data_IF_241229440027
#
_entry.id   IF_241229440027
#
_cell.length_a   1.000
_cell.length_b   1.000
_cell.length_c   1.000
_cell.angle_alpha   90.00
_cell.angle_beta   90.00
_cell.angle_gamma   90.00
#
_symmetry.space_group_name_H-M   'P 1'
#
loop_
_entity.id
_entity.type
_entity.pdbx_description
1 polymer ?
#
# COMPACT_ATOMS: atom_id res chain seq x y z
N UNK A 1 14.72 2.55 -5.04
CA UNK A 1 15.31 3.73 -5.83
C UNK A 1 15.97 3.39 -7.32
N UNK A 2 17.11 2.44 -6.82
CA UNK A 2 17.53 2.42 -8.28
C UNK A 2 16.75 1.46 -8.73
N UNK A 3 15.95 0.81 -8.82
CA UNK A 3 14.59 0.42 -10.03
C UNK A 3 14.28 1.19 -10.13
N UNK A 4 13.39 2.22 -9.48
CA UNK A 4 12.63 3.12 -10.02
C UNK A 4 13.71 3.85 -11.30
N UNK A 5 14.56 4.24 -10.69
CA UNK A 5 15.61 4.41 -11.85
C UNK A 5 15.53 4.11 -13.50
N UNK A 6 15.88 2.77 -12.86
CA UNK A 6 15.99 1.69 -14.44
C UNK A 6 14.55 1.80 -14.92
N UNK A 7 13.55 1.75 -14.70
CA UNK A 7 12.02 1.91 -14.80
C UNK A 7 12.09 3.52 -15.60
N UNK A 8 13.27 4.44 -15.79
CA UNK A 8 13.24 5.71 -16.37
C UNK A 8 12.47 7.01 -15.40
N UNK A 9 12.14 6.50 -14.08
CA UNK A 9 12.39 8.04 -13.44
C UNK A 9 12.99 9.05 -13.36
N UNK A 10 13.09 10.34 -13.31
CA UNK A 10 13.93 11.27 -13.73
C UNK A 10 14.27 11.88 -12.36
N UNK A 11 12.91 11.32 -11.60
CA UNK A 11 12.66 12.01 -9.65
C UNK A 11 12.14 11.44 -9.10
N UNK A 12 13.04 11.02 -7.96
CA UNK A 12 12.52 10.30 -7.20
C UNK A 12 12.09 10.60 -6.27
N UNK A 13 10.95 10.80 -5.38
CA UNK A 13 9.90 11.09 -3.91
C UNK A 13 10.10 10.01 -2.97
N UNK A 14 10.39 10.10 -1.67
CA UNK A 14 10.08 9.16 -0.82
C UNK A 14 9.35 9.58 -0.24
N UNK A 15 8.55 8.80 0.42
CA UNK A 15 7.20 9.06 1.58
C UNK A 15 7.63 8.21 2.70
N UNK A 16 8.51 8.87 3.76
CA UNK A 16 9.10 7.61 5.16
C UNK A 16 8.42 8.10 6.35
N UNK A 17 8.26 6.80 6.96
CA UNK A 17 7.33 7.11 8.10
C UNK A 17 8.16 8.09 9.30
N UNK A 18 8.05 8.69 9.69
CA UNK A 18 8.62 9.74 11.06
C UNK A 18 8.18 9.16 12.21
N UNK A 19 9.11 9.19 13.01
CA UNK A 19 8.76 7.96 14.65
C UNK A 19 8.53 6.80 14.36
N UNK A 20 7.43 6.37 14.57
CA UNK A 20 6.87 5.04 13.89
C UNK A 20 6.73 4.34 13.46
N UNK A 21 6.91 3.21 13.25
CA UNK A 21 6.99 2.42 11.53
C UNK A 21 5.59 2.14 11.93
N UNK A 22 5.10 1.59 10.92
CA UNK A 22 3.15 1.04 10.57
C UNK A 22 3.16 -0.27 12.00
N UNK A 23 3.74 -0.53 11.88
CA UNK A 23 4.07 -1.68 12.93
C UNK A 23 3.90 -1.18 14.56
N UNK A 24 4.22 0.02 14.83
CA UNK A 24 4.04 0.77 16.37
C UNK A 24 5.27 0.92 16.87
N UNK A 25 6.51 0.10 15.61
CA UNK A 25 7.76 -0.18 16.81
C UNK A 25 8.47 1.06 16.30
N UNK A 26 9.68 1.55 17.32
CA UNK A 26 10.40 2.80 16.86
C UNK A 26 11.71 1.70 15.63
N UNK A 27 11.54 3.13 14.71
CA UNK A 27 12.68 2.05 13.78
C UNK A 27 14.31 1.67 14.12
N UNK A 28 14.91 1.32 13.79
CA UNK A 28 16.13 0.96 13.78
C UNK A 28 17.19 1.90 14.11
N UNK A 29 17.08 2.68 13.09
CA UNK A 29 17.79 4.04 13.17
C UNK A 29 17.12 5.24 13.08
N UNK A 30 17.58 5.93 13.23
CA UNK A 30 17.47 7.03 14.10
C UNK A 30 16.96 7.96 12.08
N UNK A 31 15.71 8.85 12.44
CA UNK A 31 15.05 9.76 11.36
C UNK A 31 16.02 10.17 10.12
N UNK A 32 17.06 10.88 10.63
CA UNK A 32 18.25 11.46 9.94
C UNK A 32 18.96 10.58 9.71
N UNK A 33 19.04 9.84 10.04
CA UNK A 33 20.38 8.45 9.13
C UNK A 33 19.60 7.67 8.24
N UNK A 34 18.25 7.50 8.32
CA UNK A 34 17.24 6.91 7.05
C UNK A 34 17.37 8.14 5.77
N UNK A 35 16.62 9.32 6.14
CA UNK A 35 16.64 10.19 5.56
C UNK A 35 18.23 10.49 4.29
N UNK A 36 19.36 10.66 5.25
CA UNK A 36 20.56 10.45 4.57
C UNK A 36 20.52 9.93 3.76
N UNK A 37 20.82 8.17 4.56
CA UNK A 37 20.20 7.25 3.71
C UNK A 37 20.20 6.93 2.12
N UNK A 38 18.69 7.58 2.26
CA UNK A 38 17.66 7.49 1.53
C UNK A 38 18.45 8.58 -0.03
N UNK A 39 18.81 9.70 0.53
CA UNK A 39 19.43 11.06 -0.57
C UNK A 39 20.60 10.49 -1.14
N UNK A 40 21.56 9.35 -0.10
CA UNK A 40 22.63 9.04 -0.79
C UNK A 40 22.25 8.07 -1.79
N UNK A 41 21.35 7.54 -1.73
CA UNK A 41 20.35 5.62 -2.10
C UNK A 41 20.14 6.71 -3.61
N UNK A 42 20.12 7.71 -4.10
CA UNK A 42 19.78 8.64 -4.69
C UNK A 42 17.99 8.80 -5.04
N UNK A 43 17.60 9.20 -3.75
CA UNK A 43 16.03 9.86 -3.72
C UNK A 43 16.35 11.28 -3.76
N UNK A 44 16.26 12.35 -5.02
CA UNK A 44 15.95 13.46 -4.71
C UNK A 44 14.87 14.43 -3.86
N UNK A 45 14.09 13.64 -3.15
CA UNK A 45 12.86 14.43 -1.84
C UNK A 45 12.88 13.46 -1.25
N UNK A 46 13.20 13.96 0.39
CA UNK A 46 12.00 12.88 1.27
C UNK A 46 11.06 13.27 1.80
N UNK A 47 9.39 12.99 2.02
CA UNK A 47 8.98 13.45 2.91
C UNK A 47 8.65 12.98 4.56
N UNK A 48 8.47 13.52 5.23
CA UNK A 48 7.56 12.85 6.21
C UNK A 48 6.48 12.62 6.42
N UNK A 49 6.33 11.13 6.75
CA UNK A 49 5.10 10.85 6.96
C UNK A 49 4.50 10.81 8.30
N UNK A 50 4.04 11.97 8.91
CA UNK A 50 3.78 11.70 10.21
C UNK A 50 2.74 10.82 11.16
N UNK A 51 2.75 10.57 12.50
CA UNK A 51 1.84 10.20 13.28
C UNK A 51 0.68 11.22 13.32
N UNK A 52 -0.48 10.54 13.30
CA UNK A 52 -0.68 9.09 13.24
C UNK A 52 -0.59 7.98 12.34
N UNK A 53 -0.69 8.88 11.17
CA UNK A 53 -0.94 7.62 9.56
C UNK A 53 0.48 6.93 9.50
N UNK A 54 1.37 7.64 10.31
CA UNK A 54 2.99 6.39 9.77
C UNK A 54 2.53 5.21 10.87
N UNK A 55 1.63 4.90 11.74
CA UNK A 55 1.49 3.65 12.56
C UNK A 55 0.03 3.37 12.60
N UNK A 56 -0.63 4.00 11.09
CA UNK A 56 -2.33 3.56 11.07
C UNK A 56 -1.93 2.37 10.41
N UNK A 57 -3.56 1.95 9.94
CA UNK A 57 -3.74 0.49 9.50
C UNK A 57 -3.36 0.77 7.54
N UNK A 58 -3.40 -0.31 6.88
CA UNK A 58 -2.96 -0.21 6.00
C UNK A 58 -3.62 1.07 5.06
N UNK A 59 -4.86 1.03 4.94
CA UNK A 59 -5.71 1.98 4.22
C UNK A 59 -5.28 3.06 4.76
N UNK A 60 -5.20 3.67 5.98
CA UNK A 60 -5.09 5.24 6.37
C UNK A 60 -3.84 5.51 5.85
N UNK A 61 -3.02 4.40 6.14
CA UNK A 61 -1.34 4.95 5.75
C UNK A 61 -1.25 5.07 4.30
N UNK A 62 -1.75 4.48 3.57
CA UNK A 62 -1.76 4.38 1.90
C UNK A 62 -2.10 5.68 1.57
N UNK A 63 -3.73 5.75 2.27
CA UNK A 63 -4.05 7.23 1.61
C UNK A 63 -3.32 8.48 1.84
N UNK A 64 -2.58 8.43 2.78
CA UNK A 64 -1.91 9.40 3.23
C UNK A 64 -0.63 9.70 2.88
N UNK A 65 0.05 8.28 2.53
CA UNK A 65 1.18 7.83 1.31
C UNK A 65 1.23 8.63 -0.11
N UNK A 66 -0.03 7.88 -0.59
CA UNK A 66 -0.32 8.68 -1.87
C UNK A 66 -1.06 10.08 -1.74
N UNK A 67 -1.60 10.17 -1.17
CA UNK A 67 -2.06 11.93 -0.85
C UNK A 67 -0.52 13.24 -1.28
N UNK A 68 -0.08 12.38 -0.26
CA UNK A 68 1.57 12.97 -0.11
C UNK A 68 2.56 13.16 -1.41
N UNK A 69 2.61 11.97 -1.98
CA UNK A 69 3.11 12.02 -2.95
C UNK A 69 2.58 12.91 -4.46
N UNK A 70 1.05 12.16 -4.14
CA UNK A 70 0.23 13.06 -5.72
C UNK A 70 0.60 14.71 -5.79
N UNK A 71 0.63 15.19 -4.67
CA UNK A 71 0.97 16.56 -4.38
C UNK A 71 1.80 17.44 -4.46
N UNK A 72 2.96 16.33 -4.70
CA UNK A 72 3.98 16.78 -5.53
C UNK A 72 4.48 16.60 -6.85
N UNK A 73 3.58 16.11 -7.56
CA UNK A 73 3.26 15.60 -8.72
C UNK A 73 3.84 14.82 -9.29
N UNK A 74 3.86 13.49 -8.58
CA UNK A 74 4.68 12.12 -8.84
C UNK A 74 3.43 11.65 -9.68
N UNK A 75 4.03 10.96 -10.64
CA UNK A 75 3.20 10.38 -12.26
C UNK A 75 2.95 8.43 -11.52
N UNK A 76 4.13 8.27 -10.66
CA UNK A 76 4.02 7.04 -10.73
C UNK A 76 4.08 6.41 -8.69
N UNK A 77 3.59 5.16 -8.62
CA UNK A 77 4.03 4.79 -7.27
C UNK A 77 4.70 3.81 -7.38
N UNK A 78 5.92 3.83 -6.86
CA UNK A 78 6.58 2.35 -6.69
C UNK A 78 6.38 1.88 -5.44
N UNK A 79 6.27 0.04 -5.21
CA UNK A 79 5.67 -0.60 -3.88
C UNK A 79 6.31 -1.83 -3.96
N UNK A 80 6.17 -2.69 -2.79
CA UNK A 80 7.17 -3.56 -3.03
C UNK A 80 5.82 -5.13 -2.82
N UNK A 81 5.60 -5.59 -3.44
CA UNK A 81 4.40 -6.30 -3.55
C UNK A 81 5.09 -8.29 -3.24
N UNK A 82 4.41 -9.18 -3.09
CA UNK A 82 4.32 -10.27 -3.60
C UNK A 82 4.25 -10.66 -4.40
N UNK A 83 3.18 -10.42 -4.96
CA UNK A 83 2.30 -10.65 -6.42
C UNK A 83 2.59 -9.20 -6.51
N UNK A 84 3.36 -8.74 -7.81
CA UNK A 84 3.70 -7.84 -8.63
C UNK A 84 2.85 -7.43 -10.20
N UNK A 85 1.58 -8.01 -9.61
CA UNK A 85 0.94 -7.79 -10.74
C UNK A 85 -0.60 -6.68 -10.73
N UNK A 86 0.24 -5.22 -11.53
CA UNK A 86 -0.36 -3.94 -11.04
C UNK A 86 -1.95 -4.28 -11.88
N UNK A 87 -2.17 -4.89 -12.61
CA UNK A 87 -3.59 -5.52 -13.40
C UNK A 87 -4.45 -6.04 -11.95
N UNK A 88 -4.23 -7.27 -11.70
CA UNK A 88 -4.89 -7.97 -10.62
C UNK A 88 -5.24 -6.59 -9.06
N UNK A 89 -4.02 -6.02 -8.56
CA UNK A 89 -4.18 -5.22 -7.51
C UNK A 89 -4.85 -4.17 -8.21
N UNK A 90 -4.74 -3.51 -9.37
CA UNK A 90 -6.20 -2.39 -9.67
C UNK A 90 -7.47 -2.97 -9.69
N UNK A 91 -7.45 -4.47 -10.15
CA UNK A 91 -8.89 -4.75 -10.23
C UNK A 91 -9.59 -5.36 -8.55
N UNK A 92 -8.54 -5.55 -7.84
CA UNK A 92 -8.93 -6.38 -6.82
C UNK A 92 -9.28 -4.76 -5.68
N UNK A 93 -8.51 -3.96 -5.75
CA UNK A 93 -8.46 -2.42 -5.70
C UNK A 93 -9.95 -1.72 -6.12
N UNK A 94 -10.57 -1.84 -7.24
CA UNK A 94 -12.09 -2.30 -7.93
C UNK A 94 -13.38 -2.64 -7.19
N UNK A 95 -13.09 -3.56 -6.97
CA UNK A 95 -13.47 -4.89 -6.30
C UNK A 95 -14.17 -4.18 -4.59
N UNK A 96 -13.05 -3.62 -4.33
CA UNK A 96 -12.87 -3.46 -2.52
C UNK A 96 -13.69 -1.98 -2.55
N UNK A 97 -13.44 -1.35 -3.69
CA UNK A 97 -14.32 -0.13 -3.89
C UNK A 97 -15.73 -0.08 -3.55
N UNK A 98 -16.60 -1.40 -4.62
CA UNK A 98 -17.55 -1.56 -5.04
C UNK A 98 -18.61 -0.61 -3.41
N UNK A 99 -19.99 -0.72 -4.02
CA UNK A 99 -20.76 -0.62 -2.79
C UNK A 99 -21.40 -2.32 -2.52
N UNK A 100 -21.63 -3.39 -3.23
CA UNK A 100 -21.81 -4.72 -2.87
C UNK A 100 -20.94 -5.43 -1.88
N UNK A 101 -19.27 -4.87 -2.63
CA UNK A 101 -18.06 -5.30 -1.28
C UNK A 101 -18.39 -4.72 0.00
N UNK A 102 -18.64 -3.64 0.09
CA UNK A 102 -19.41 -2.79 1.10
C UNK A 102 -20.37 -3.67 2.07
N UNK A 103 -21.24 -3.47 1.48
CA UNK A 103 -22.62 -4.27 1.78
C UNK A 103 -22.03 -5.58 2.29
N UNK A 104 -21.30 -6.75 1.72
CA UNK A 104 -20.75 -7.90 1.85
C UNK A 104 -19.84 -7.90 3.05
N UNK A 105 -18.97 -6.86 3.24
CA UNK A 105 -18.19 -6.84 4.34
C UNK A 105 -18.68 -6.19 5.74
N UNK A 106 -19.76 -5.94 5.29
CA UNK A 106 -20.77 -5.26 7.07
C UNK A 106 -21.63 -6.41 7.31
N UNK A 107 -22.01 -7.28 5.91
CA UNK A 107 -22.58 -8.86 7.06
C UNK A 107 -21.61 -9.55 7.74
N UNK A 108 -20.26 -9.48 6.50
CA UNK A 108 -19.45 -10.53 7.49
C UNK A 108 -19.09 -10.04 8.93
N UNK A 109 -18.78 -8.96 8.63
CA UNK A 109 -18.81 -8.11 10.53
C UNK A 109 -20.04 -8.51 11.39
N UNK A 110 -20.81 -8.09 11.28
CA UNK A 110 -22.31 -8.53 11.96
C UNK A 110 -22.66 -10.02 12.13
N UNK A 111 -21.64 -11.01 11.08
CA UNK A 111 -21.83 -12.66 11.39
C UNK A 111 -21.00 -12.93 12.15
N UNK A 112 -20.28 -12.55 12.71
CA UNK A 112 -18.93 -12.41 13.92
C UNK A 112 -17.89 -13.00 12.93
N UNK A 113 -17.47 -13.03 12.27
CA UNK A 113 -16.18 -12.98 11.56
C UNK A 113 -14.86 -13.22 12.52
N UNK A 114 -14.05 -13.82 12.99
CA UNK A 114 -13.31 -14.52 13.08
C UNK A 114 -11.91 -12.98 13.46
N UNK A 115 -12.00 -12.16 12.24
CA UNK A 115 -10.99 -11.37 12.23
C UNK A 115 -11.57 -10.66 10.91
N UNK A 116 -11.22 -8.94 11.03
CA UNK A 116 -11.36 -8.03 9.70
C UNK A 116 -10.59 -8.58 8.73
N UNK A 117 -9.54 -9.16 8.82
CA UNK A 117 -8.91 -9.89 7.28
C UNK A 117 -9.73 -11.03 6.69
N UNK A 118 -10.28 -12.02 7.75
CA UNK A 118 -11.23 -13.21 7.38
C UNK A 118 -12.23 -12.45 6.73
N UNK A 119 -13.01 -11.32 7.45
CA UNK A 119 -14.51 -10.76 7.02
C UNK A 119 -13.90 -10.33 5.01
N UNK A 120 -13.06 -9.35 5.49
CA UNK A 120 -12.55 -9.09 3.69
C UNK A 120 -12.40 -10.35 3.30
N UNK A 121 -11.67 -11.30 3.14
CA UNK A 121 -11.42 -12.49 2.37
C UNK A 121 -13.42 -13.03 2.29
N UNK A 122 -13.73 -13.09 2.70
CA UNK A 122 -14.97 -13.58 2.97
C UNK A 122 -15.97 -13.08 1.85
N UNK A 123 -15.89 -11.56 2.11
CA UNK A 123 -16.83 -10.51 1.30
C UNK A 123 -16.22 -10.38 0.01
N UNK A 124 -14.78 -10.09 -0.46
CA UNK A 124 -14.61 -10.72 -1.99
C UNK A 124 -15.38 -12.02 -2.49
N UNK A 125 -15.24 -12.99 -1.81
CA UNK A 125 -15.95 -14.46 -2.42
C UNK A 125 -17.22 -14.13 -2.43
N UNK A 126 -18.02 -13.35 -1.44
CA UNK A 126 -19.16 -13.63 -1.47
C UNK A 126 -19.82 -12.42 -2.65
N UNK A 127 -18.73 -11.27 -3.28
CA UNK A 127 -19.12 -10.62 -4.52
C UNK A 127 -19.07 -11.49 -6.06
N UNK A 128 -18.49 -12.69 -5.77
CA UNK A 128 -18.26 -13.34 -6.93
C UNK A 128 -16.65 -12.71 -7.52
N UNK A 129 -16.02 -12.14 -6.69
CA UNK A 129 -14.57 -12.45 -7.23
C UNK A 129 -13.75 -13.38 -7.55
N UNK A 130 -12.34 -13.07 -8.10
CA UNK A 130 -11.79 -14.15 -9.00
C UNK A 130 -11.42 -14.38 -7.26
N UNK A 131 -10.98 -16.17 -6.88
CA UNK A 131 -10.51 -15.93 -6.16
C UNK A 131 -8.97 -16.01 -5.73
N UNK A 132 -8.20 -15.35 -6.49
CA UNK A 132 -6.69 -15.01 -6.67
C UNK A 132 -7.18 -13.48 -6.14
N UNK A 133 -7.96 -12.82 -6.38
CA UNK A 133 -8.13 -11.37 -5.32
C UNK A 133 -8.05 -11.84 -3.43
N UNK A 134 -8.94 -12.70 -3.43
CA UNK A 134 -8.71 -13.23 -2.03
C UNK A 134 -7.38 -13.75 -1.25
N UNK A 135 -7.03 -14.34 -1.97
CA UNK A 135 -5.96 -15.04 -2.22
C UNK A 135 -4.01 -13.66 -1.78
N UNK A 136 -4.57 -12.56 -2.61
CA UNK A 136 -4.21 -11.41 -2.29
C UNK A 136 -3.76 -10.80 -0.97
N UNK A 137 -5.19 -10.89 -0.49
CA UNK A 137 -5.50 -10.17 1.08
C UNK A 137 -4.88 -10.82 1.94
N UNK A 138 -4.70 -11.97 1.19
CA UNK A 138 -3.63 -12.92 2.81
C UNK A 138 -2.30 -12.27 3.46
N UNK A 139 -1.91 -11.97 2.22
CA UNK A 139 -0.36 -11.66 2.34
C UNK A 139 -0.37 -10.06 2.86
N UNK A 140 0.31 -10.07 3.64
CA UNK A 140 0.45 -8.31 4.06
C UNK A 140 1.20 -7.14 3.51
N UNK A 141 2.05 -7.50 1.93
CA UNK A 141 2.43 -6.88 1.44
C UNK A 141 1.39 -6.33 -0.15
N UNK A 142 1.30 -7.76 -0.45
CA UNK A 142 0.07 -7.53 -1.35
C UNK A 142 -1.40 -7.12 -0.83
N UNK A 143 -1.55 -7.04 0.52
CA UNK A 143 -2.51 -6.26 1.24
C UNK A 143 -2.33 -4.66 1.24
N UNK A 144 -1.17 -4.20 1.52
CA UNK A 144 -0.75 -2.51 1.55
C UNK A 144 -0.76 -2.64 -0.44
N UNK A 145 -0.50 -3.06 -0.85
CA UNK A 145 -0.65 -3.07 -2.07
C UNK A 145 -1.97 -2.33 -2.93
N UNK A 146 -2.82 -3.28 -2.56
CA UNK A 146 -4.19 -3.26 -2.94
C UNK A 146 -4.78 -2.25 -2.28
N UNK A 147 -4.26 -1.51 -1.08
CA UNK A 147 -4.84 -0.21 -0.65
C UNK A 147 -4.08 0.94 -0.99
N UNK A 148 -2.63 0.60 -1.59
CA UNK A 148 -2.20 2.09 -2.37
C UNK A 148 -2.94 2.10 -3.78
N UNK A 149 -3.32 0.97 -4.38
CA UNK A 149 -4.48 1.41 -5.59
C UNK A 149 -5.31 1.38 -5.25
N UNK A 150 -5.82 1.17 -4.27
CA UNK A 150 -7.47 1.91 -3.83
C UNK A 150 -7.17 3.21 -3.79
N UNK A 151 -6.07 3.61 -2.80
CA UNK A 151 -6.23 5.52 -2.62
C UNK A 151 -5.59 6.04 -3.82
N UNK A 152 -5.47 5.73 -4.78
CA UNK A 152 -4.93 6.04 -6.20
C UNK A 152 -6.26 6.51 -6.71
N UNK A 153 -7.14 5.42 -7.01
CA UNK A 153 -8.56 5.43 -7.68
C UNK A 153 -9.41 6.52 -6.81
N UNK A 154 -9.50 6.23 -5.53
CA UNK A 154 -10.26 7.16 -4.35
C UNK A 154 -10.13 8.42 -4.83
N UNK A 155 -8.68 8.51 -4.70
CA UNK A 155 -8.20 10.39 -4.72
C UNK A 155 -7.92 11.09 -5.99
N UNK A 156 -8.28 9.72 -7.08
CA UNK A 156 -7.60 10.23 -8.75
C UNK A 156 -6.71 10.84 -8.86
N UNK A 157 -5.70 10.18 -8.33
CA UNK A 157 -4.25 10.99 -8.03
C UNK A 157 -3.55 10.84 -9.45
N UNK A 158 -3.81 10.19 -10.43
CA UNK A 158 -3.16 10.42 -11.69
C UNK A 158 -1.95 9.14 -12.11
N UNK A 159 -1.72 8.87 -10.53
CA UNK A 159 -0.39 7.91 -10.55
C UNK A 159 -0.67 6.33 -11.11
N UNK A 160 0.06 5.91 -11.71
CA UNK A 160 0.17 4.68 -11.88
C UNK A 160 0.80 3.90 -10.93
N UNK A 161 0.46 2.92 -10.78
CA UNK A 161 1.06 1.59 -9.73
C UNK A 161 1.94 0.77 -10.30
N UNK A 162 3.17 0.90 -9.66
CA UNK A 162 4.62 -0.39 -9.97
C UNK A 162 4.74 -1.07 -9.00
N UNK A 163 4.33 -2.30 -8.92
CA UNK A 163 4.72 -2.84 -8.10
C UNK A 163 6.07 -3.50 -8.44
N UNK A 164 6.71 -3.64 -7.63
CA UNK A 164 7.94 -4.56 -7.47
C UNK A 164 7.70 -5.67 -6.97
N UNK A 165 8.61 -7.03 -7.12
CA UNK A 165 8.66 -8.57 -6.69
C UNK A 165 9.42 -7.95 -5.59
N UNK A 166 9.27 -8.20 -3.88
CA UNK A 166 9.95 -8.47 -2.68
C UNK A 166 10.95 -9.45 -2.98
N UNK A 167 11.97 -9.12 -2.70
CA UNK A 167 13.43 -9.88 -2.40
C UNK A 167 13.94 -10.00 -0.83
N UNK A 168 13.77 -11.03 -0.46
CA UNK A 168 14.53 -11.53 0.69
C UNK A 168 12.93 -12.58 1.86
N UNK A 169 13.26 -12.67 2.80
CA UNK A 169 12.62 -14.05 3.64
C UNK A 169 10.94 -13.69 4.07
N UNK A 170 10.30 -14.24 3.92
CA UNK A 170 8.93 -14.01 3.95
C UNK A 170 8.94 -14.25 5.96
N UNK A 171 8.15 -12.78 6.11
CA UNK A 171 7.94 -12.64 7.89
C UNK A 171 7.00 -13.53 8.04
N UNK A 172 7.59 -14.72 8.66
CA UNK A 172 6.35 -15.62 9.13
C UNK A 172 6.38 -15.22 10.45
#
# INVERSE_FOLDING_TARGET
>A
LAQARALGAQRVAVAMSCGLTQRGALPLLPESVRVRAALECGADLVFALPAPWACAGAEAFARAGVHLLAATGCDALVFGAETPDAALLLETARVLNSAAYRAALKQQLAAGARSFAAARQAAVQAVGADPAMAALLSQPNNNLAVEYCRAILEQRAGMTPVPLPRRGANHG
#
